data_IF_813979984734
#
_entry.id   IF_813979984734
#
_cell.length_a   1.000
_cell.length_b   1.000
_cell.length_c   1.000
_cell.angle_alpha   90.00
_cell.angle_beta   90.00
_cell.angle_gamma   90.00
#
_symmetry.space_group_name_H-M   'P 1'
#
loop_
_entity.id
_entity.type
_entity.pdbx_description
1 polymer ?
#
# COMPACT_ATOMS: atom_id res chain seq x y z
N UNK A 1 -10.17 -24.46 6.24
CA UNK A 1 -11.06 -23.52 5.19
C UNK A 1 -11.63 -22.25 6.00
N UNK A 2 -10.86 -21.30 5.12
CA UNK A 2 -11.56 -19.46 6.28
C UNK A 2 -12.77 -19.92 5.83
N UNK A 3 -13.77 -18.98 6.34
CA UNK A 3 -15.02 -18.94 5.99
C UNK A 3 -15.13 -17.67 5.38
N UNK A 4 -15.93 -17.57 4.53
CA UNK A 4 -16.64 -16.40 3.45
C UNK A 4 -17.15 -15.46 4.94
N UNK A 5 -16.61 -14.05 4.53
CA UNK A 5 -17.67 -13.10 5.56
C UNK A 5 -18.20 -12.22 4.49
N UNK A 6 -19.24 -12.07 4.68
CA UNK A 6 -20.16 -10.70 4.16
C UNK A 6 -20.40 -9.73 4.61
N UNK A 7 -19.11 -8.26 4.48
CA UNK A 7 -18.83 -7.39 5.32
C UNK A 7 -19.26 -6.15 4.36
N UNK A 8 -19.27 -4.79 5.03
CA UNK A 8 -19.44 -3.57 4.24
C UNK A 8 -17.96 -2.47 4.36
N UNK A 9 -18.25 -1.40 4.32
CA UNK A 9 -17.23 -0.45 5.15
C UNK A 9 -17.44 0.09 6.32
N UNK A 10 -18.51 0.04 7.08
CA UNK A 10 -18.68 0.00 8.34
C UNK A 10 -18.66 -1.05 9.18
N UNK A 11 -18.73 -2.53 9.07
CA UNK A 11 -18.41 -3.49 9.94
C UNK A 11 -17.43 -3.76 10.67
N UNK A 12 -17.73 -3.60 11.94
CA UNK A 12 -16.57 -3.85 12.53
C UNK A 12 -16.06 -5.43 12.66
N UNK A 13 -14.67 -5.76 12.38
CA UNK A 13 -13.94 -6.72 12.12
C UNK A 13 -14.41 -8.03 13.31
N UNK A 14 -14.78 -9.02 13.01
CA UNK A 14 -15.25 -10.13 13.69
C UNK A 14 -14.06 -10.85 13.69
N UNK A 15 -12.70 -11.09 12.48
CA UNK A 15 -12.37 -12.51 12.57
C UNK A 15 -10.87 -11.70 12.55
N UNK A 16 -9.76 -12.41 12.51
CA UNK A 16 -8.11 -11.85 12.49
C UNK A 16 -7.92 -11.61 11.48
N UNK A 17 -7.11 -10.73 11.22
CA UNK A 17 -6.91 -10.24 9.74
C UNK A 17 -6.32 -11.50 9.02
N UNK A 18 -5.11 -12.49 9.25
CA UNK A 18 -4.87 -13.73 8.79
C UNK A 18 -5.84 -14.45 8.18
N UNK A 19 -7.06 -15.15 9.04
CA UNK A 19 -8.58 -15.83 8.74
C UNK A 19 -8.93 -14.90 7.46
N UNK A 20 -9.32 -13.94 7.79
CA UNK A 20 -10.07 -13.47 6.99
C UNK A 20 -9.40 -13.17 5.53
N UNK A 21 -8.00 -12.67 5.14
CA UNK A 21 -7.09 -12.70 4.41
C UNK A 21 -7.05 -14.13 3.54
N UNK A 22 -6.57 -14.78 4.07
CA UNK A 22 -7.14 -16.29 3.91
C UNK A 22 -8.09 -16.90 2.82
N UNK A 23 -9.49 -16.15 2.93
CA UNK A 23 -10.75 -16.90 1.90
C UNK A 23 -10.55 -15.72 0.78
N UNK A 24 -10.06 -15.90 -0.50
CA UNK A 24 -10.02 -15.44 -2.13
C UNK A 24 -11.05 -14.67 -2.08
N UNK A 25 -12.86 -15.19 -1.75
CA UNK A 25 -13.82 -14.09 -1.56
C UNK A 25 -13.42 -13.13 -0.80
N UNK A 26 -12.95 -12.78 0.30
CA UNK A 26 -13.10 -11.97 1.44
C UNK A 26 -11.80 -10.99 0.77
N UNK A 27 -10.74 -11.12 0.40
CA UNK A 27 -9.54 -10.65 -0.24
C UNK A 27 -10.58 -9.83 -1.51
N UNK A 28 -11.44 -10.37 -2.94
CA UNK A 28 -11.78 -10.03 -3.80
C UNK A 28 -12.76 -8.66 -3.31
N UNK A 29 -13.48 -9.26 -2.99
CA UNK A 29 -14.70 -8.16 -2.07
C UNK A 29 -14.29 -7.02 -1.25
N UNK A 30 -12.77 -7.01 -0.34
CA UNK A 30 -11.96 -5.96 -0.07
C UNK A 30 -11.37 -5.37 -1.06
N UNK A 31 -10.72 -5.80 -1.98
CA UNK A 31 -10.36 -4.88 -2.77
C UNK A 31 -11.23 -4.28 -3.89
N UNK A 32 -12.61 -4.51 -4.12
CA UNK A 32 -13.56 -4.29 -4.67
C UNK A 32 -14.07 -2.71 -3.96
N UNK A 33 -14.07 -2.83 -2.95
CA UNK A 33 -14.52 -2.22 -2.33
C UNK A 33 -13.35 -1.03 -1.48
N UNK A 34 -12.10 -1.26 -2.08
CA UNK A 34 -11.11 -0.03 -2.03
C UNK A 34 -10.86 0.96 -3.20
N UNK A 35 -11.21 -0.25 -4.49
CA UNK A 35 -11.07 0.22 -5.80
C UNK A 35 -12.42 1.33 -5.65
N UNK A 36 -13.66 1.14 -5.34
CA UNK A 36 -14.16 2.54 -5.59
C UNK A 36 -14.40 3.51 -4.32
N UNK A 37 -13.53 2.70 -3.67
CA UNK A 37 -13.13 4.54 -2.23
C UNK A 37 -12.33 5.41 -3.44
N UNK A 38 -11.13 4.50 -3.87
CA UNK A 38 -10.05 5.52 -4.17
C UNK A 38 -10.69 6.12 -5.64
N UNK A 39 -11.44 5.28 -6.35
CA UNK A 39 -12.23 6.34 -7.61
C UNK A 39 -13.12 7.08 -6.85
N UNK A 40 -13.71 6.70 -5.95
CA UNK A 40 -14.81 8.24 -5.52
C UNK A 40 -13.96 9.42 -5.48
N UNK A 41 -12.79 9.41 -4.72
CA UNK A 41 -11.88 10.41 -4.92
C UNK A 41 -11.25 10.66 -6.06
N UNK A 42 -11.55 10.23 -6.88
CA UNK A 42 -10.79 10.28 -8.30
C UNK A 42 -9.26 9.76 -8.31
N UNK A 43 -9.13 8.96 -7.64
CA UNK A 43 -7.49 8.49 -7.40
C UNK A 43 -7.37 7.11 -8.34
N UNK A 44 -6.05 7.34 -8.84
CA UNK A 44 -5.69 6.03 -9.79
C UNK A 44 -5.20 4.88 -8.75
N UNK A 45 -6.04 3.52 -9.05
CA UNK A 45 -4.83 2.70 -8.55
C UNK A 45 -4.56 1.49 -9.27
N UNK A 46 -3.92 0.58 -9.06
CA UNK A 46 -3.45 -0.55 -9.81
C UNK A 46 -3.43 -1.50 -9.03
N UNK A 47 -3.99 -2.95 -9.28
CA UNK A 47 -3.94 -3.87 -8.51
C UNK A 47 -2.68 -4.87 -8.55
N UNK A 48 -2.02 -5.45 -8.07
CA UNK A 48 -0.69 -6.40 -8.19
C UNK A 48 -1.55 -7.75 -7.96
N UNK A 49 -1.45 -8.32 -9.44
CA UNK A 49 -1.44 -10.15 -9.32
C UNK A 49 -0.46 -10.98 -8.48
N UNK A 50 0.39 -10.69 -7.82
CA UNK A 50 1.23 -11.36 -6.76
C UNK A 50 1.59 -9.95 -5.76
N UNK A 51 2.93 -9.77 -5.96
CA UNK A 51 3.39 -8.89 -4.59
C UNK A 51 3.79 -7.30 -5.87
N UNK A 52 3.28 -6.39 -4.52
CA UNK A 52 2.92 -4.73 -5.14
C UNK A 52 4.46 -4.14 -5.33
N UNK A 53 5.44 -4.90 -4.88
CA UNK A 53 6.75 -4.11 -4.76
C UNK A 53 7.29 -3.89 -5.98
N UNK A 54 7.40 -4.95 -6.86
CA UNK A 54 7.77 -4.57 -8.95
C UNK A 54 6.58 -3.81 -9.20
N UNK A 55 5.58 -3.76 -8.71
CA UNK A 55 4.64 -2.20 -9.22
C UNK A 55 4.93 -1.10 -8.87
N UNK A 56 5.73 -0.96 -7.54
CA UNK A 56 5.57 0.42 -6.47
C UNK A 56 7.15 0.46 -7.57
N UNK A 57 8.18 -0.18 -7.47
CA UNK A 57 9.44 0.53 -7.86
C UNK A 57 9.10 0.62 -9.34
N UNK A 58 8.24 -0.20 -10.02
CA UNK A 58 8.18 0.39 -11.65
C UNK A 58 7.41 1.73 -11.68
N UNK A 59 6.55 2.06 -11.05
CA UNK A 59 5.68 3.35 -10.73
C UNK A 59 6.73 4.18 -10.55
N UNK A 60 7.54 4.37 -9.60
CA UNK A 60 8.45 5.36 -9.52
C UNK A 60 9.41 5.62 -10.08
N UNK A 61 10.08 4.54 -11.14
CA UNK A 61 10.70 4.65 -12.38
C UNK A 61 10.37 5.28 -13.36
N UNK A 62 9.04 5.37 -13.64
CA UNK A 62 8.34 5.99 -14.50
C UNK A 62 7.83 7.64 -14.30
N UNK A 63 8.22 8.03 -12.78
CA UNK A 63 7.83 9.20 -12.15
C UNK A 63 9.01 10.52 -12.05
N UNK A 64 9.87 10.12 -13.40
CA UNK A 64 11.28 11.58 -12.79
C UNK A 64 10.29 12.93 -13.61
N UNK A 65 8.67 12.75 -14.13
CA UNK A 65 8.09 13.80 -14.50
C UNK A 65 7.52 14.49 -13.39
N UNK A 66 7.46 13.77 -12.28
CA UNK A 66 6.89 14.47 -10.72
C UNK A 66 8.48 14.93 -10.33
N UNK A 67 8.09 16.36 -9.87
CA UNK A 67 9.27 17.13 -9.01
C UNK A 67 9.31 16.47 -7.36
N UNK A 68 8.29 15.48 -6.79
CA UNK A 68 8.59 14.54 -6.01
C UNK A 68 7.77 13.42 -5.72
N UNK A 69 8.05 12.10 -5.23
CA UNK A 69 7.49 11.06 -5.00
C UNK A 69 7.27 10.37 -3.42
N UNK A 70 6.32 10.27 -3.06
CA UNK A 70 5.81 9.95 -1.57
C UNK A 70 5.36 8.19 -1.76
N UNK A 71 6.11 7.69 -0.96
CA UNK A 71 5.87 6.13 -0.91
C UNK A 71 5.38 5.99 0.13
N UNK A 72 4.76 5.49 0.93
CA UNK A 72 3.93 4.83 2.17
C UNK A 72 3.53 3.12 2.12
N UNK A 73 4.23 2.72 3.38
CA UNK A 73 4.57 1.75 3.65
C UNK A 73 5.12 1.36 4.99
N UNK A 74 4.70 0.07 5.54
CA UNK A 74 5.15 -0.69 6.54
C UNK A 74 6.92 -1.28 6.29
N UNK A 75 7.01 -1.83 4.74
CA UNK A 75 7.43 -2.98 4.14
C UNK A 75 8.86 -2.22 4.55
N UNK A 76 10.38 -3.04 5.13
CA UNK A 76 11.14 -2.18 5.30
C UNK A 76 12.32 -3.04 3.82
N UNK A 77 11.91 -3.94 3.40
CA UNK A 77 12.04 -4.84 2.08
C UNK A 77 11.95 -4.05 0.91
N UNK A 78 10.76 -3.13 0.91
CA UNK A 78 10.42 -2.45 -0.29
C UNK A 78 11.44 -0.90 -0.09
N UNK A 79 11.55 -0.58 1.33
CA UNK A 79 12.85 0.65 1.33
C UNK A 79 13.64 0.32 1.02
N UNK A 80 14.71 -0.99 1.48
CA UNK A 80 15.81 -1.53 0.95
C UNK A 80 16.09 -1.43 -1.14
N UNK A 81 14.94 -1.82 -1.54
CA UNK A 81 14.57 -1.99 -3.00
C UNK A 81 14.80 -0.70 -3.59
N UNK A 82 14.00 0.28 -2.74
CA UNK A 82 14.16 1.89 -3.16
C UNK A 82 15.29 2.69 -3.48
N UNK A 83 16.80 2.03 -2.47
CA UNK A 83 17.85 2.71 -2.09
C UNK A 83 18.28 2.05 -3.35
N UNK A 84 18.32 0.87 -3.80
CA UNK A 84 19.24 -0.06 -4.96
C UNK A 84 18.85 1.07 -6.06
N UNK A 85 17.36 0.97 -6.64
CA UNK A 85 17.01 0.85 -7.29
C UNK A 85 16.76 2.55 -8.02
N UNK A 86 16.43 3.41 -7.02
CA UNK A 86 15.86 4.85 -7.11
C UNK A 86 16.95 5.91 -7.50
N UNK A 87 16.88 6.27 -8.86
CA UNK A 87 18.15 7.01 -9.30
C UNK A 87 17.68 8.84 -9.13
N UNK A 88 16.42 8.87 -8.90
CA UNK A 88 15.82 10.02 -8.73
C UNK A 88 15.72 10.84 -7.34
N UNK A 89 16.17 12.00 -7.26
CA UNK A 89 16.31 12.54 -5.76
C UNK A 89 15.48 13.08 -4.73
N UNK A 90 14.17 13.14 -5.54
CA UNK A 90 13.20 13.46 -4.21
C UNK A 90 11.90 12.60 -4.03
N UNK A 91 12.51 11.09 -3.36
CA UNK A 91 11.85 10.19 -2.98
C UNK A 91 11.53 9.79 -1.46
N UNK A 92 10.16 10.00 -0.87
CA UNK A 92 10.36 10.13 0.75
C UNK A 92 9.77 8.96 0.70
N UNK A 93 10.45 8.04 1.93
CA UNK A 93 9.19 7.01 2.65
C UNK A 93 8.98 7.11 3.86
N UNK A 94 7.71 7.03 3.92
CA UNK A 94 6.62 7.15 5.07
C UNK A 94 6.26 6.02 5.78
N UNK A 95 7.06 5.60 7.03
CA UNK A 95 7.12 4.93 7.49
C UNK A 95 5.57 4.69 8.31
N UNK A 96 4.41 3.88 8.05
CA UNK A 96 3.29 4.13 9.04
C UNK A 96 3.74 3.17 10.72
N UNK A 97 3.36 4.20 11.64
CA UNK A 97 3.59 3.26 12.94
C UNK A 97 2.30 2.40 13.72
N UNK A 98 2.49 1.65 13.99
CA UNK A 98 1.76 0.80 14.80
C UNK A 98 1.39 1.36 16.10
N UNK A 99 0.52 1.93 16.37
CA UNK A 99 -0.23 2.52 17.56
C UNK A 99 -0.91 4.33 17.72
N UNK A 100 -1.65 4.53 18.71
CA UNK A 100 -2.49 5.43 18.83
C UNK A 100 -1.44 6.91 18.79
N UNK A 101 -0.25 6.88 18.25
CA UNK A 101 0.33 8.32 17.96
C UNK A 101 0.85 7.40 17.16
N UNK A 102 0.99 8.64 16.01
CA UNK A 102 0.96 9.07 14.66
C UNK A 102 3.00 9.19 14.90
N UNK A 103 3.82 8.18 15.09
CA UNK A 103 5.03 8.64 14.64
C UNK A 103 5.64 8.58 13.43
N UNK A 104 5.42 10.03 12.99
CA UNK A 104 5.88 9.59 11.34
C UNK A 104 7.44 9.74 11.44
N UNK A 105 7.97 8.99 11.06
CA UNK A 105 9.35 9.04 10.50
C UNK A 105 9.32 9.14 9.18
N UNK A 106 10.12 10.66 9.17
CA UNK A 106 9.85 11.75 8.04
C UNK A 106 11.56 10.46 7.60
N UNK A 107 11.89 9.71 6.79
CA UNK A 107 13.47 9.17 6.77
C UNK A 107 13.56 10.41 5.30
N UNK A 108 14.14 11.64 5.21
CA UNK A 108 14.59 12.53 4.55
C UNK A 108 15.68 11.84 3.81
N UNK A 109 15.73 10.83 3.00
CA UNK A 109 16.87 11.02 2.08
C UNK A 109 17.06 11.25 0.93
N UNK A 110 17.73 12.44 0.35
CA UNK A 110 17.96 12.72 -0.51
C UNK A 110 19.41 11.55 -0.86
N UNK A 111 18.33 11.38 -2.38
CA UNK A 111 19.49 10.70 -3.03
C UNK A 111 19.91 10.96 -4.13
#
# INVERSE_FOLDING_TARGET
>A
MSSEVMFDETMIRTVSSEKFLANRKNNDRLISILMNKFSSVNMIYKKADEDADCLIVKTIALAPTHPSVVVIGEDIELFVILIGICTFDKVYFLKLGKGKSLKRYFLLMQF
#
